data_IF_873223618149
#
_entry.id   IF_873223618149
#
_cell.length_a   1.000
_cell.length_b   1.000
_cell.length_c   1.000
_cell.angle_alpha   90.00
_cell.angle_beta   90.00
_cell.angle_gamma   90.00
#
_symmetry.space_group_name_H-M   'P 1'
#
loop_
_entity.id
_entity.type
_entity.pdbx_description
1 polymer ?
#
# COMPACT_ATOMS: atom_id res chain seq x y z
N UNK A 1 22.11 4.10 -12.71
CA UNK A 1 21.79 5.02 -11.30
C UNK A 1 21.15 5.11 -10.27
N UNK A 2 21.05 5.25 -9.54
CA UNK A 2 20.41 5.23 -8.27
C UNK A 2 19.57 6.19 -7.08
N UNK A 3 18.76 6.22 -6.77
CA UNK A 3 17.86 7.08 -6.19
C UNK A 3 17.38 6.78 -4.61
N UNK A 4 17.45 7.37 -3.95
CA UNK A 4 16.98 7.03 -2.33
C UNK A 4 15.79 7.86 -2.26
N UNK A 5 14.93 7.78 -1.78
CA UNK A 5 13.09 8.41 -1.01
C UNK A 5 13.71 8.28 0.27
N UNK A 6 13.48 9.01 0.80
CA UNK A 6 13.08 9.35 2.73
C UNK A 6 11.92 9.77 3.24
N UNK A 7 10.99 8.89 3.65
CA UNK A 7 10.17 9.02 4.14
C UNK A 7 10.00 8.43 5.81
N UNK A 8 10.09 9.39 6.48
CA UNK A 8 10.56 9.84 7.98
C UNK A 8 11.48 8.72 8.02
N UNK A 9 11.84 7.62 8.94
CA UNK A 9 12.91 6.32 9.42
C UNK A 9 12.80 5.23 8.17
N UNK A 10 11.73 5.62 6.95
CA UNK A 10 12.19 4.51 6.23
C UNK A 10 12.71 4.42 4.64
N UNK A 11 13.61 4.37 4.15
CA UNK A 11 14.61 4.26 3.02
C UNK A 11 14.22 3.39 1.91
N UNK A 12 13.47 4.20 0.93
CA UNK A 12 13.36 3.29 -0.35
C UNK A 12 14.61 3.48 -1.64
N UNK A 13 14.96 2.63 -1.77
CA UNK A 13 16.21 2.56 -2.39
C UNK A 13 15.79 2.14 -4.05
N UNK A 14 16.12 3.00 -5.67
CA UNK A 14 15.11 2.94 -6.54
C UNK A 14 16.65 3.13 -7.32
N UNK A 15 16.64 1.80 -8.49
CA UNK A 15 17.75 1.75 -8.90
C UNK A 15 17.48 0.82 -10.32
N UNK A 16 18.31 1.50 -11.36
CA UNK A 16 18.21 0.86 -12.93
C UNK A 16 18.53 -1.11 -12.65
N UNK A 17 17.58 -1.71 -13.51
CA UNK A 17 17.89 -3.21 -13.51
C UNK A 17 17.43 -3.34 -14.95
N UNK A 18 18.27 -3.19 -15.68
CA UNK A 18 17.95 -3.18 -17.45
C UNK A 18 17.06 -1.83 -17.56
N UNK A 19 15.73 -2.18 -18.62
CA UNK A 19 15.20 -1.20 -18.73
C UNK A 19 14.02 -1.59 -17.59
N UNK A 20 14.32 -1.61 -16.49
CA UNK A 20 13.12 -1.80 -15.44
C UNK A 20 13.66 -1.19 -14.44
N UNK A 21 12.92 -0.62 -13.55
CA UNK A 21 13.25 -0.12 -12.05
C UNK A 21 12.93 -1.01 -10.86
N UNK A 22 13.64 -1.12 -10.21
CA UNK A 22 13.35 -2.08 -8.76
C UNK A 22 13.76 -1.22 -7.77
N UNK A 23 12.47 -1.05 -6.94
CA UNK A 23 12.30 -0.68 -5.78
C UNK A 23 12.35 -1.12 -4.24
N UNK A 24 13.20 -1.07 -3.38
CA UNK A 24 13.41 -1.91 -2.55
C UNK A 24 13.32 -1.24 -1.17
N UNK A 25 12.81 -1.36 -0.03
CA UNK A 25 12.96 -1.70 1.53
C UNK A 25 13.31 -2.45 2.54
N UNK A 26 13.52 -2.45 3.95
CA UNK A 26 13.28 -3.39 4.26
C UNK A 26 12.23 -4.52 4.69
N UNK A 27 11.30 -3.94 4.05
CA UNK A 27 10.16 -5.39 3.64
C UNK A 27 9.44 -5.14 2.44
N UNK A 28 9.72 -4.23 1.52
CA UNK A 28 9.05 -4.20 0.38
C UNK A 28 10.73 -4.76 -0.67
N UNK A 29 10.15 -5.48 -2.01
CA UNK A 29 11.19 -5.34 -3.11
C UNK A 29 10.33 -5.99 -4.22
N UNK A 30 10.04 -4.85 -5.08
CA UNK A 30 9.32 -4.70 -6.48
C UNK A 30 9.67 -4.38 -7.60
N UNK A 31 9.52 -4.97 -8.50
CA UNK A 31 9.89 -4.92 -9.96
C UNK A 31 9.33 -4.08 -11.12
N UNK A 32 9.17 -2.61 -12.05
CA UNK A 32 9.16 -2.45 -12.18
C UNK A 32 8.99 -2.07 -13.74
N UNK A 33 8.80 -3.19 -14.69
CA UNK A 33 8.86 -3.08 -15.66
C UNK A 33 8.74 -1.99 -17.03
N UNK A 34 10.09 -1.56 -17.95
CA UNK A 34 9.78 -0.80 -18.59
C UNK A 34 9.58 0.75 -18.25
N UNK A 35 10.38 1.36 -17.16
CA UNK A 35 10.36 2.35 -16.38
C UNK A 35 11.42 3.25 -15.98
N UNK A 36 11.51 4.04 -16.20
CA UNK A 36 12.49 5.11 -15.72
C UNK A 36 12.08 5.42 -14.13
N UNK A 37 13.71 5.37 -13.32
CA UNK A 37 13.34 6.03 -11.82
C UNK A 37 13.60 7.43 -11.30
N UNK A 38 12.89 8.59 -12.06
CA UNK A 38 12.43 9.70 -12.20
C UNK A 38 11.00 9.62 -11.82
N UNK A 39 10.28 8.96 -13.04
CA UNK A 39 8.62 8.86 -13.33
C UNK A 39 8.41 8.04 -12.02
N UNK A 40 9.22 6.46 -11.54
CA UNK A 40 8.45 5.96 -10.46
C UNK A 40 9.00 6.62 -8.84
N UNK A 41 10.22 7.48 -9.03
CA UNK A 41 10.09 8.51 -7.77
C UNK A 41 8.95 9.54 -7.97
N UNK A 42 8.14 9.78 -8.62
CA UNK A 42 6.87 10.95 -8.53
C UNK A 42 6.06 10.21 -8.45
N UNK A 43 5.20 9.12 -8.76
CA UNK A 43 4.44 8.35 -8.86
C UNK A 43 4.72 7.70 -7.54
N UNK A 44 5.52 7.34 -6.82
CA UNK A 44 5.38 6.68 -5.39
C UNK A 44 5.03 7.86 -4.06
N UNK A 45 5.91 9.40 -4.49
CA UNK A 45 5.44 10.42 -3.61
C UNK A 45 3.76 10.45 -4.06
N UNK A 46 3.59 10.87 -5.12
CA UNK A 46 2.04 11.30 -5.67
C UNK A 46 1.17 10.52 -4.49
N UNK A 47 1.75 9.14 -5.38
CA UNK A 47 0.66 8.24 -4.47
C UNK A 47 0.79 7.73 -2.82
N UNK A 48 1.85 8.05 -2.21
CA UNK A 48 2.04 7.96 -1.22
C UNK A 48 1.28 9.01 -0.16
N UNK A 49 1.33 10.41 -0.84
CA UNK A 49 0.56 11.38 -0.28
C UNK A 49 -1.19 10.56 -0.22
N UNK A 50 -1.33 10.86 -1.19
CA UNK A 50 -3.19 9.70 -1.35
C UNK A 50 -2.91 9.37 -0.31
N UNK A 51 -2.34 8.12 -0.26
CA UNK A 51 -2.65 6.80 0.79
C UNK A 51 -2.30 7.39 2.09
N UNK A 52 -1.43 8.41 2.22
CA UNK A 52 -0.84 8.28 3.72
C UNK A 52 -2.28 9.66 4.08
N UNK A 53 -2.99 10.33 3.33
CA UNK A 53 -4.14 11.45 3.78
C UNK A 53 -4.84 10.76 4.43
N UNK A 54 -5.48 9.79 3.04
CA UNK A 54 -6.75 9.14 3.26
C UNK A 54 -6.18 8.61 4.78
N UNK A 55 -5.52 7.75 5.19
CA UNK A 55 -5.74 6.67 6.69
C UNK A 55 -5.22 8.23 7.63
N UNK A 56 -4.24 9.24 7.87
CA UNK A 56 -4.84 10.03 8.67
C UNK A 56 -5.88 10.61 8.96
N UNK A 57 -7.10 11.17 7.89
CA UNK A 57 -8.26 11.79 8.15
C UNK A 57 -8.97 10.88 8.65
N UNK A 58 -8.85 9.12 8.31
CA UNK A 58 -9.48 8.01 8.99
C UNK A 58 -9.46 8.01 10.64
N UNK A 59 -8.44 8.79 11.06
CA UNK A 59 -7.55 8.69 12.33
C UNK A 59 -8.39 9.24 13.13
N UNK A 60 -7.92 10.80 12.39
CA UNK A 60 -8.61 11.79 12.72
C UNK A 60 -9.83 11.56 13.50
N UNK A 61 -10.32 11.44 12.25
CA UNK A 61 -12.16 10.99 12.32
C UNK A 61 -12.58 10.54 13.74
N UNK A 62 -11.57 9.23 13.88
CA UNK A 62 -12.15 8.70 15.21
C UNK A 62 -11.65 8.82 16.57
N UNK A 63 -10.66 9.73 16.36
CA UNK A 63 -9.75 10.65 17.97
C UNK A 63 -9.06 9.84 17.99
N UNK A 64 -8.48 8.55 17.68
CA UNK A 64 -7.51 7.33 18.18
C UNK A 64 -6.07 7.98 17.67
N UNK A 65 -5.22 6.87 18.79
CA UNK A 65 -4.03 7.67 19.12
C UNK A 65 -2.93 6.61 17.72
N UNK A 66 -2.25 6.87 17.05
CA UNK A 66 -1.76 5.76 16.24
C UNK A 66 -0.36 6.50 15.90
N UNK A 67 0.86 5.18 15.82
CA UNK A 67 2.35 5.80 15.65
C UNK A 67 2.21 6.14 13.50
N UNK A 68 2.69 7.10 13.63
CA UNK A 68 2.67 7.71 12.30
C UNK A 68 3.50 7.07 11.22
N UNK A 69 4.27 6.22 12.22
CA UNK A 69 5.32 5.51 11.49
C UNK A 69 4.66 4.16 10.45
N UNK A 70 3.86 3.71 11.71
CA UNK A 70 3.02 2.98 11.07
C UNK A 70 2.13 2.68 9.89
N UNK A 71 1.28 4.16 9.82
CA UNK A 71 1.06 4.60 8.73
C UNK A 71 1.80 4.55 7.72
N UNK A 72 2.48 5.21 7.52
CA UNK A 72 3.77 5.55 6.35
C UNK A 72 4.10 3.75 5.83
N UNK A 73 4.05 2.84 7.36
CA UNK A 73 4.81 1.57 6.65
C UNK A 73 3.55 0.84 6.05
N UNK A 74 2.53 0.76 6.31
CA UNK A 74 1.23 0.22 5.50
C UNK A 74 0.97 1.61 4.07
N UNK A 75 1.21 2.62 3.91
CA UNK A 75 1.31 2.89 3.00
C UNK A 75 1.84 2.62 1.56
N UNK A 76 3.39 2.38 2.01
CA UNK A 76 4.43 2.16 0.95
C UNK A 76 3.96 1.00 0.85
N UNK A 77 3.29 0.06 1.63
CA UNK A 77 3.02 -1.56 1.10
C UNK A 77 1.94 -1.31 -0.14
N UNK A 78 0.85 -0.84 0.51
CA UNK A 78 -0.37 -0.30 -0.61
C UNK A 78 0.13 0.04 -1.81
N UNK A 79 1.43 0.90 -1.57
CA UNK A 79 1.70 2.43 -2.81
C UNK A 79 2.19 0.97 -3.77
N UNK A 80 3.64 0.55 -3.21
CA UNK A 80 4.21 -0.33 -4.03
C UNK A 80 3.52 -1.67 -4.76
N UNK A 81 2.52 -1.91 -3.77
CA UNK A 81 1.57 -3.27 -4.40
C UNK A 81 0.65 -3.16 -5.51
N UNK A 82 0.14 -1.74 -5.56
CA UNK A 82 -0.83 -1.16 -6.89
C UNK A 82 -0.43 -0.60 -8.09
N UNK A 83 1.11 -0.20 -7.71
CA UNK A 83 2.40 0.64 -8.09
C UNK A 83 2.58 -0.44 -9.52
N UNK A 84 3.25 -1.93 -8.94
CA UNK A 84 3.65 -3.35 -9.39
C UNK A 84 2.57 -3.75 -9.97
N UNK A 85 0.97 -3.97 -9.69
CA UNK A 85 0.01 -4.72 -10.65
C UNK A 85 -0.78 -3.42 -11.27
N UNK A 86 -0.45 -2.47 -11.56
CA UNK A 86 -0.86 -1.96 -12.45
C UNK A 86 0.21 -1.84 -13.78
N UNK A 87 1.51 -2.30 -13.07
CA UNK A 87 2.58 -2.16 -14.29
C UNK A 87 2.72 -3.11 -14.72
N UNK A 88 2.33 -4.12 -14.02
CA UNK A 88 1.94 -5.76 -14.70
C UNK A 88 0.78 -5.49 -15.49
N UNK A 89 -0.35 -4.87 -15.40
CA UNK A 89 -1.39 -5.18 -16.40
C UNK A 89 -0.77 -4.82 -17.69
N UNK A 90 0.05 -3.03 -17.51
CA UNK A 90 0.51 -2.38 -18.94
C UNK A 90 1.23 -3.50 -19.65
N UNK A 91 1.69 -4.74 -18.70
CA UNK A 91 2.79 -4.94 -19.56
C UNK A 91 2.38 -6.60 -20.17
N UNK A 92 1.03 -7.14 -19.72
CA UNK A 92 0.38 -8.06 -20.10
C UNK A 92 -0.96 -8.30 -20.48
N UNK A 93 -1.71 -7.03 -20.51
CA UNK A 93 -2.73 -6.84 -21.16
C UNK A 93 -2.93 -6.06 -22.05
N UNK A 94 -3.13 -5.94 -23.39
CA UNK A 94 -3.02 -4.98 -24.59
C UNK A 94 -4.23 -3.82 -24.09
N UNK A 95 -5.08 -3.93 -23.80
CA UNK A 95 -5.92 -3.00 -23.43
C UNK A 95 -6.10 -2.30 -21.95
N UNK A 96 -4.77 -2.34 -21.63
CA UNK A 96 -4.74 -1.91 -20.54
C UNK A 96 -3.19 -0.92 -20.39
N UNK A 97 -2.69 -1.18 -21.83
CA UNK A 97 -1.10 -0.45 -22.11
C UNK A 97 -0.45 0.99 -21.86
N UNK A 98 -2.02 1.75 -21.55
CA UNK A 98 -1.90 3.09 -21.22
C UNK A 98 -2.80 3.00 -19.68
N UNK A 99 -3.02 2.19 -19.07
CA UNK A 99 -3.80 2.20 -17.58
C UNK A 99 -2.96 3.10 -16.54
N UNK A 100 -3.25 4.33 -16.02
CA UNK A 100 -2.72 5.17 -15.02
C UNK A 100 -1.85 4.53 -14.13
N UNK A 101 -1.14 4.67 -13.88
CA UNK A 101 -0.16 4.48 -12.56
C UNK A 101 -0.35 5.18 -10.90
N UNK A 102 -1.22 5.94 -11.56
CA UNK A 102 -2.21 6.86 -10.03
C UNK A 102 -2.74 5.80 -9.24
N UNK A 103 -2.66 6.01 -7.85
CA UNK A 103 -3.53 5.23 -7.33
C UNK A 103 -4.71 5.50 -7.79
N UNK A 104 -6.08 4.69 -7.31
CA UNK A 104 -7.19 5.21 -7.69
C UNK A 104 -7.87 4.98 -5.87
N UNK A 105 -9.19 5.72 -6.00
CA UNK A 105 -9.52 6.07 -4.72
C UNK A 105 -10.51 4.73 -4.38
N UNK A 106 -10.75 3.95 -5.34
CA UNK A 106 -11.38 2.77 -5.64
C UNK A 106 -10.66 1.59 -5.01
N UNK A 107 -9.23 1.88 -4.96
CA UNK A 107 -8.86 0.65 -4.38
C UNK A 107 -8.70 0.76 -2.76
N UNK A 108 -8.85 1.94 -2.38
CA UNK A 108 -8.77 1.87 -0.71
C UNK A 108 -10.34 0.83 -0.57
N UNK A 109 -11.44 0.38 -1.03
CA UNK A 109 -12.36 -0.41 -0.95
C UNK A 109 -11.88 -2.16 -1.78
N UNK A 110 -10.57 -2.18 -2.46
CA UNK A 110 -10.17 -3.62 -2.51
C UNK A 110 -9.71 -4.07 -1.88
N UNK A 111 -10.19 -5.33 -1.64
CA UNK A 111 -9.99 -6.54 -0.59
C UNK A 111 -8.54 -6.79 -0.34
N UNK A 112 -7.59 -6.73 -1.07
CA UNK A 112 -6.36 -7.08 -1.17
C UNK A 112 -5.16 -5.48 -0.56
N UNK A 113 -6.19 -4.39 -0.68
CA UNK A 113 -5.85 -3.04 0.35
C UNK A 113 -6.19 -3.94 1.52
N UNK A 114 -7.05 -4.38 1.83
CA UNK A 114 -7.49 -4.38 3.35
C UNK A 114 -6.49 -5.56 3.86
N UNK A 115 -6.01 -6.83 3.21
CA UNK A 115 -5.08 -7.49 3.40
C UNK A 115 -3.74 -7.34 3.98
N UNK A 116 -3.12 -6.22 2.83
CA UNK A 116 -2.10 -5.58 3.19
C UNK A 116 -1.94 -5.27 4.38
N UNK A 117 -3.12 -3.76 5.04
CA UNK A 117 -3.08 -3.40 6.24
C UNK A 117 -3.46 -4.51 7.47
N UNK A 118 -4.22 -5.59 7.26
CA UNK A 118 -4.60 -6.69 8.21
C UNK A 118 -3.30 -7.00 8.67
N UNK A 119 -2.58 -7.79 7.60
CA UNK A 119 -1.22 -8.53 7.75
C UNK A 119 -0.45 -7.78 8.33
N UNK A 120 -0.30 -6.45 8.24
CA UNK A 120 0.76 -5.46 9.05
C UNK A 120 0.26 -5.32 10.45
N UNK A 121 -0.86 -5.11 10.38
CA UNK A 121 -1.54 -4.58 12.21
C UNK A 121 -1.12 -5.96 13.13
N UNK A 122 -1.63 -7.09 11.93
CA UNK A 122 -1.82 -8.31 13.44
C UNK A 122 -0.33 -8.72 13.51
N UNK A 123 0.72 -8.25 12.80
CA UNK A 123 2.16 -8.93 13.30
C UNK A 123 2.71 -8.18 14.14
N UNK A 124 2.29 -6.61 14.30
CA UNK A 124 2.79 -5.58 14.98
C UNK A 124 1.62 -5.63 16.40
N UNK A 125 0.82 -5.72 16.33
CA UNK A 125 -0.28 -5.62 17.56
C UNK A 125 -1.04 -6.51 17.72
N UNK A 126 -0.69 -7.94 17.97
CA UNK A 126 -1.83 -9.23 17.77
C UNK A 126 -2.52 -8.88 18.85
N UNK A 127 -2.88 -8.10 19.76
CA UNK A 127 -3.92 -7.79 20.84
C UNK A 127 -5.21 -6.74 20.30
N UNK A 128 -4.42 -6.02 19.60
CA UNK A 128 -5.11 -4.39 19.40
C UNK A 128 -5.41 -4.05 17.88
N UNK A 129 -5.06 -5.26 16.79
CA UNK A 129 -5.19 -4.91 15.51
C UNK A 129 -6.43 -4.94 14.71
N UNK A 130 -7.57 -5.91 15.22
CA UNK A 130 -8.97 -5.37 14.86
C UNK A 130 -9.44 -3.68 15.44
N UNK A 131 -9.01 -3.24 16.59
CA UNK A 131 -9.68 -1.48 16.38
C UNK A 131 -8.91 -0.88 15.95
N UNK A 132 -7.66 -1.09 15.25
CA UNK A 132 -6.43 -0.15 14.33
C UNK A 132 -6.99 -0.74 13.18
N UNK A 133 -7.48 -1.44 12.35
CA UNK A 133 -8.25 -1.97 10.98
C UNK A 133 -9.74 -1.32 10.43
N UNK A 134 -10.16 -1.56 12.51
CA UNK A 134 -11.80 -1.47 12.03
C UNK A 134 -11.63 0.87 11.65
N UNK A 135 -10.39 1.14 12.53
CA UNK A 135 -10.16 2.49 12.23
C UNK A 135 -10.00 3.23 11.29
N UNK A 136 -9.05 2.68 10.76
CA UNK A 136 -8.53 2.49 8.99
C UNK A 136 -9.58 2.44 8.16
N UNK A 137 -10.34 1.56 8.33
CA UNK A 137 -11.39 1.06 7.19
C UNK A 137 -12.68 1.93 7.65
N UNK A 138 -12.52 2.96 8.41
CA UNK A 138 -13.59 3.08 9.22
C UNK A 138 -14.78 2.51 9.38
N UNK A 139 -14.80 1.39 9.80
CA UNK A 139 -15.58 0.52 10.42
C UNK A 139 -16.38 0.14 11.54
N UNK A 140 -17.46 -0.15 11.94
CA UNK A 140 -17.84 -0.47 13.63
C UNK A 140 -16.55 -2.12 13.61
N UNK A 141 -16.14 -2.32 14.70
CA UNK A 141 -15.45 -3.41 15.31
C UNK A 141 -16.08 -4.89 15.10
N UNK A 142 -17.55 -4.98 15.35
CA UNK A 142 -18.47 -5.79 14.99
C UNK A 142 -18.45 -6.04 13.26
N UNK A 143 -18.67 -5.29 12.47
CA UNK A 143 -18.37 -5.15 10.99
C UNK A 143 -16.98 -5.84 10.28
N UNK A 144 -16.32 -5.23 11.25
CA UNK A 144 -14.53 -5.41 10.91
C UNK A 144 -14.60 -7.41 11.26
N UNK A 145 -14.71 -7.40 11.95
CA UNK A 145 -15.12 -8.90 12.55
C UNK A 145 -15.73 -10.11 11.26
N UNK A 146 -16.88 -9.44 11.21
CA UNK A 146 -17.72 -10.20 10.33
C UNK A 146 -16.83 -10.06 8.36
N UNK A 147 -16.46 -9.36 8.20
CA UNK A 147 -15.73 -8.60 7.07
C UNK A 147 -14.61 -9.66 7.37
N UNK A 148 -14.23 -9.33 8.19
CA UNK A 148 -12.36 -10.24 8.47
C UNK A 148 -12.29 -11.69 8.19
N UNK A 149 -13.79 -12.12 8.97
CA UNK A 149 -14.02 -13.87 8.44
C UNK A 149 -14.28 -14.23 7.34
N UNK A 150 -15.22 -13.61 6.66
CA UNK A 150 -15.28 -13.42 4.73
C UNK A 150 -13.39 -13.54 3.98
N UNK A 151 -12.83 -12.77 4.82
CA UNK A 151 -11.48 -12.85 3.87
C UNK A 151 -10.77 -14.13 4.24
N UNK A 152 -10.96 -14.56 5.38
CA UNK A 152 -10.31 -15.77 5.88
C UNK A 152 -10.83 -17.36 4.86
N UNK A 153 -12.00 -16.94 5.09
CA UNK A 153 -13.17 -17.99 4.30
C UNK A 153 -12.59 -18.09 2.90
N UNK A 154 -12.23 -17.31 2.51
CA UNK A 154 -11.54 -16.57 0.76
C UNK A 154 -10.32 -17.46 0.65
N UNK A 155 -9.05 -17.66 1.68
CA UNK A 155 -7.89 -18.05 1.54
C UNK A 155 -7.92 -19.66 2.18
N UNK A 156 -8.33 -20.06 3.15
CA UNK A 156 -9.31 -21.41 3.68
C UNK A 156 -9.79 -22.07 2.19
N UNK A 157 -9.75 -21.95 1.19
CA UNK A 157 -10.54 -22.90 0.38
C UNK A 157 -9.30 -23.36 -0.92
#
# INVERSE_FOLDING_TARGET
>A
MMKELKIENITLCLYNEGNNVRVKSDKEDVILSNQNIDNVSELIKHNLIVVSNHYFIMIDKAKESFDFEDVYRVSIAIVLYYLYMYNSWRSMYSKQENKDLRFNEKDFSDPSTHDIVFNYFKTRYPSNWENKCAVLFGMAIAELKDYYKTREDFYNK
#
